data_IF_995192425962
#
_entry.id   IF_995192425962
#
_cell.length_a   1.000
_cell.length_b   1.000
_cell.length_c   1.000
_cell.angle_alpha   90.00
_cell.angle_beta   90.00
_cell.angle_gamma   90.00
#
_symmetry.space_group_name_H-M   'P 1'
#
loop_
_entity.id
_entity.type
_entity.pdbx_description
1 polymer ?
#
# COMPACT_ATOMS: atom_id res chain seq x y z
N UNK A 1 0.67 -14.93 -26.84
CA UNK A 1 0.01 -15.55 -26.44
C UNK A 1 -0.91 -15.01 -25.77
N UNK A 2 -2.38 -14.32 -25.40
CA UNK A 2 -2.88 -13.90 -24.40
C UNK A 2 -3.20 -14.70 -23.35
N UNK A 3 -2.96 -13.86 -21.74
CA UNK A 3 -3.03 -14.44 -20.90
C UNK A 3 -4.78 -14.98 -21.05
N UNK A 4 -4.94 -15.70 -19.97
CA UNK A 4 -6.44 -16.21 -19.07
C UNK A 4 -6.70 -15.92 -18.38
N UNK A 5 -8.43 -14.88 -18.36
CA UNK A 5 -8.68 -14.38 -17.07
C UNK A 5 -8.21 -14.99 -15.88
N UNK A 6 -8.14 -16.03 -15.79
CA UNK A 6 -8.13 -16.62 -14.61
C UNK A 6 -6.45 -16.22 -14.22
N UNK A 7 -5.92 -16.79 -14.96
CA UNK A 7 -4.13 -15.87 -14.89
C UNK A 7 -3.68 -14.72 -14.25
N UNK A 8 -4.77 -13.83 -15.35
CA UNK A 8 -4.39 -12.10 -14.78
C UNK A 8 -5.25 -12.31 -13.00
N UNK A 9 -6.43 -12.75 -13.32
CA UNK A 9 -6.89 -12.89 -11.70
C UNK A 9 -5.86 -13.09 -10.30
N UNK A 10 -5.17 -14.22 -10.96
CA UNK A 10 -4.39 -15.10 -10.31
C UNK A 10 -3.06 -14.21 -9.63
N UNK A 11 -2.50 -13.61 -10.58
CA UNK A 11 -1.49 -12.86 -10.83
C UNK A 11 -1.86 -11.12 -10.21
N UNK A 12 -3.00 -11.07 -9.59
CA UNK A 12 -3.23 -9.73 -8.57
C UNK A 12 -3.61 -10.20 -7.77
N UNK A 13 -3.59 -11.36 -6.76
CA UNK A 13 -3.75 -12.30 -5.38
C UNK A 13 -3.45 -11.32 -4.62
N UNK A 14 -4.03 -10.67 -3.35
CA UNK A 14 -3.31 -9.72 -2.63
C UNK A 14 -2.62 -10.03 -1.65
N UNK A 15 -2.04 -11.26 -1.84
CA UNK A 15 -0.51 -11.78 -0.97
C UNK A 15 0.71 -12.17 -1.91
N UNK A 16 0.51 -11.87 -3.11
CA UNK A 16 1.90 -11.93 -3.82
C UNK A 16 2.22 -10.54 -3.72
N UNK A 17 3.76 -10.35 -4.51
CA UNK A 17 4.35 -9.22 -4.41
C UNK A 17 3.73 -8.45 -5.53
N UNK A 18 3.20 -7.10 -5.44
CA UNK A 18 2.93 -5.99 -6.43
C UNK A 18 3.77 -5.88 -7.40
N UNK A 19 3.65 -5.79 -8.49
CA UNK A 19 4.57 -4.93 -10.07
C UNK A 19 5.16 -3.75 -9.53
N UNK A 20 6.72 -3.80 -9.89
CA UNK A 20 7.44 -2.58 -9.56
C UNK A 20 8.19 -2.63 -10.84
N UNK A 21 8.66 -1.27 -11.15
CA UNK A 21 9.73 -0.84 -12.01
C UNK A 21 10.96 -0.77 -10.87
N UNK A 22 12.11 -0.56 -11.73
CA UNK A 22 13.44 -0.39 -10.95
C UNK A 22 13.41 1.03 -10.62
N UNK A 23 12.59 2.05 -11.12
CA UNK A 23 12.26 3.32 -10.52
C UNK A 23 11.92 2.79 -9.13
N UNK A 24 10.88 2.22 -9.27
CA UNK A 24 10.13 2.06 -7.88
C UNK A 24 11.18 1.91 -6.67
N UNK A 25 11.79 0.54 -6.89
CA UNK A 25 12.77 -0.27 -6.24
C UNK A 25 14.17 0.92 -5.66
N UNK A 26 14.73 1.70 -6.33
CA UNK A 26 15.54 2.52 -6.41
C UNK A 26 15.20 3.71 -5.92
N UNK A 27 13.74 4.63 -5.40
CA UNK A 27 13.51 5.33 -4.70
C UNK A 27 12.42 4.41 -3.54
N UNK A 28 12.37 4.01 -2.80
CA UNK A 28 12.24 2.91 -1.91
C UNK A 28 14.08 2.70 -1.20
N UNK A 29 14.47 2.06 -2.17
CA UNK A 29 16.16 2.02 -1.63
C UNK A 29 16.49 3.43 -0.83
N UNK A 30 16.75 4.30 -1.71
CA UNK A 30 16.80 5.81 -1.36
C UNK A 30 16.53 6.48 -0.40
N UNK A 31 14.63 6.32 -0.38
CA UNK A 31 13.73 6.60 1.09
C UNK A 31 14.50 6.06 2.33
N UNK A 32 14.56 4.50 2.42
CA UNK A 32 15.09 3.96 3.46
C UNK A 32 16.51 4.27 3.64
N UNK A 33 17.37 5.16 3.22
CA UNK A 33 18.72 5.45 3.09
C UNK A 33 18.85 6.63 3.91
N UNK A 34 17.64 7.49 3.87
CA UNK A 34 17.39 8.95 4.24
C UNK A 34 17.88 9.78 3.04
N UNK A 35 18.09 9.42 1.96
CA UNK A 35 19.13 10.08 0.77
C UNK A 35 18.00 10.55 -0.55
N UNK A 36 16.93 9.66 -0.52
CA UNK A 36 16.03 9.69 -1.63
C UNK A 36 16.08 11.66 -2.08
N UNK A 37 15.75 11.94 -3.13
CA UNK A 37 15.51 13.34 -3.91
C UNK A 37 14.10 12.87 -3.41
N UNK A 38 13.63 14.27 -4.07
CA UNK A 38 11.97 15.01 -3.96
C UNK A 38 10.79 13.89 -5.30
N UNK A 39 11.79 13.48 -5.81
CA UNK A 39 10.70 12.77 -6.58
C UNK A 39 10.82 11.46 -6.70
N UNK A 40 11.78 10.58 -5.51
CA UNK A 40 12.21 9.57 -5.10
C UNK A 40 10.92 9.98 -3.95
N UNK A 41 11.28 10.68 -2.79
CA UNK A 41 10.32 10.59 -1.89
C UNK A 41 8.88 10.10 -2.56
N UNK A 42 8.21 11.33 -3.63
CA UNK A 42 6.56 10.99 -3.57
C UNK A 42 6.77 9.86 -4.48
N UNK A 43 7.49 9.28 -5.14
CA UNK A 43 7.25 8.18 -5.88
C UNK A 43 7.33 6.42 -5.07
N UNK A 44 8.57 6.77 -4.39
CA UNK A 44 8.12 5.96 -3.38
C UNK A 44 7.03 5.70 -1.94
N UNK A 45 6.33 6.63 -1.73
CA UNK A 45 5.25 6.62 -1.35
C UNK A 45 4.09 6.62 -1.92
N UNK A 46 3.91 6.93 -3.06
CA UNK A 46 2.87 6.85 -4.12
C UNK A 46 2.76 4.96 -4.10
N UNK A 47 4.25 4.44 -4.22
CA UNK A 47 3.82 2.97 -4.56
C UNK A 47 3.92 2.17 -3.35
N UNK A 48 4.27 2.73 -2.15
CA UNK A 48 4.09 1.80 -0.48
C UNK A 48 2.27 1.91 -0.36
N UNK A 49 1.35 3.49 -1.00
CA UNK A 49 0.19 3.75 -0.80
C UNK A 49 -0.73 2.81 -1.80
N UNK A 50 -0.45 2.62 -2.87
CA UNK A 50 -0.72 2.27 -3.93
C UNK A 50 -0.93 0.87 -4.57
N UNK A 51 0.40 0.41 -4.45
CA UNK A 51 0.77 -0.92 -4.81
C UNK A 51 1.18 -1.69 -3.60
N UNK A 52 1.82 -0.94 -2.84
CA UNK A 52 2.49 -2.36 -1.53
C UNK A 52 1.21 -2.26 -0.60
N UNK A 53 0.33 -1.84 -0.03
CA UNK A 53 -0.71 -1.00 0.81
C UNK A 53 -2.06 -1.61 0.10
N UNK A 54 -2.31 -1.51 -1.47
CA UNK A 54 -3.49 -1.28 -2.73
C UNK A 54 -4.44 -0.50 -1.82
N UNK A 55 -4.10 0.77 -0.84
CA UNK A 55 -5.04 1.51 -0.36
C UNK A 55 -6.61 1.80 -1.09
N UNK A 56 -6.44 1.65 -2.35
CA UNK A 56 -7.40 2.06 -2.65
C UNK A 56 -8.23 1.05 -3.93
N UNK A 57 -7.62 -0.13 -4.08
CA UNK A 57 -8.14 -1.49 -4.18
C UNK A 57 -9.86 -1.75 -3.51
N UNK A 58 -10.58 -2.20 -4.34
CA UNK A 58 -11.51 -3.18 -3.50
C UNK A 58 -10.90 -4.29 -2.78
N UNK A 59 -11.30 -4.43 -1.87
CA UNK A 59 -10.93 -5.43 -0.53
C UNK A 59 -11.64 -6.92 -1.16
N UNK A 60 -13.18 -6.95 -1.45
CA UNK A 60 -13.80 -8.18 -1.67
C UNK A 60 -13.24 -8.46 -2.68
N UNK A 61 -12.81 -10.33 -2.18
CA UNK A 61 -12.88 -11.67 -3.08
C UNK A 61 -13.29 -12.26 -3.10
N UNK A 62 -14.00 -12.65 -4.29
CA UNK A 62 -14.96 -13.83 -4.33
C UNK A 62 -13.67 -15.12 -4.66
N UNK A 63 -14.70 -16.51 -4.24
CA UNK A 63 -14.10 -18.14 -4.19
C UNK A 63 -13.88 -18.79 -2.98
N UNK A 64 -13.75 -20.16 -3.24
CA UNK A 64 -13.56 -20.68 -1.74
C UNK A 64 -12.17 -20.22 -0.98
N UNK A 65 -11.64 -19.47 -1.04
CA UNK A 65 -10.53 -19.03 -0.25
C UNK A 65 -10.46 -17.38 -0.41
N UNK A 66 -11.83 -16.70 -0.78
CA UNK A 66 -12.06 -15.30 -0.53
C UNK A 66 -11.95 -14.61 0.57
N UNK A 67 -12.33 -15.26 1.65
CA UNK A 67 -12.76 -14.89 3.07
C UNK A 67 -10.85 -14.59 3.57
N UNK A 68 -10.31 -15.23 3.74
CA UNK A 68 -8.64 -15.36 3.52
C UNK A 68 -8.13 -14.20 2.93
N UNK A 69 -8.58 -14.25 1.49
CA UNK A 69 -8.22 -13.27 0.37
C UNK A 69 -7.91 -11.63 0.80
N UNK A 70 -9.53 -11.94 1.49
CA UNK A 70 -10.05 -10.51 1.30
C UNK A 70 -9.55 -10.12 3.18
N UNK A 71 -9.21 -10.92 4.12
CA UNK A 71 -8.44 -10.32 5.45
C UNK A 71 -7.02 -9.98 5.34
N UNK A 72 -6.54 -10.72 4.24
CA UNK A 72 -5.12 -10.36 4.05
C UNK A 72 -5.27 -8.69 2.80
N UNK A 73 -5.71 -8.81 2.00
CA UNK A 73 -6.27 -7.24 1.53
C UNK A 73 -5.99 -6.22 2.46
N UNK A 74 -7.09 -6.39 3.81
CA UNK A 74 -7.74 -5.65 4.58
C UNK A 74 -6.56 -4.92 5.30
N UNK A 75 -5.97 -5.75 5.87
CA UNK A 75 -4.22 -5.94 6.68
C UNK A 75 -3.76 -4.57 5.76
N UNK A 76 -3.73 -5.21 4.29
CA UNK A 76 -2.59 -4.02 3.50
C UNK A 76 -3.12 -2.94 3.66
N UNK A 77 -4.65 -3.20 3.39
CA UNK A 77 -5.36 -1.32 3.18
C UNK A 77 -4.91 -0.42 4.46
N UNK A 78 -5.21 -1.07 5.57
CA UNK A 78 -5.24 -0.87 7.16
C UNK A 78 -3.54 0.15 6.85
N UNK A 79 -2.68 -0.78 6.95
CA UNK A 79 -1.15 0.18 6.41
C UNK A 79 -1.27 1.40 5.88
N UNK A 80 -1.86 1.37 4.68
CA UNK A 80 -1.96 2.50 3.92
C UNK A 80 -2.99 3.37 4.00
N UNK A 81 -3.95 3.45 4.34
CA UNK A 81 -4.71 4.32 5.66
C UNK A 81 -4.17 5.35 6.72
N UNK A 82 -3.54 4.16 7.48
CA UNK A 82 -2.57 4.79 8.68
C UNK A 82 -1.76 6.10 7.75
N UNK A 83 -1.20 5.21 6.26
CA UNK A 83 0.29 6.28 5.68
C UNK A 83 -0.91 7.70 5.28
N UNK A 84 -2.12 7.41 4.42
CA UNK A 84 -2.99 8.71 4.52
C UNK A 84 -3.32 9.53 5.14
N UNK A 85 -3.66 8.98 6.13
CA UNK A 85 -4.07 9.85 7.20
C UNK A 85 -2.94 10.49 7.95
N UNK A 86 -1.57 10.11 7.94
CA UNK A 86 -0.54 10.65 8.14
C UNK A 86 0.07 12.33 7.57
N UNK A 87 -0.52 11.98 6.20
CA UNK A 87 -0.22 13.06 5.09
C UNK A 87 -1.38 13.76 5.24
N UNK A 88 -2.66 13.53 5.44
CA UNK A 88 -3.33 14.35 5.39
C UNK A 88 -3.92 15.20 6.97
N UNK A 89 -3.01 15.03 7.85
CA UNK A 89 -3.13 15.10 9.42
C UNK A 89 -2.60 17.03 9.53
N UNK A 90 -3.47 17.86 10.40
CA UNK A 90 -3.02 18.97 10.33
C UNK A 90 -2.73 18.72 11.52
N UNK A 91 -1.29 19.28 11.63
CA UNK A 91 -0.26 19.27 12.77
C UNK A 91 -0.51 20.83 13.79
N UNK A 92 -0.97 20.44 14.55
CA UNK A 92 -1.19 21.86 15.40
C UNK A 92 -2.70 21.60 15.95
N UNK A 93 -3.87 21.08 15.56
CA UNK A 93 -5.14 20.85 15.77
C UNK A 93 -5.19 19.66 16.93
N UNK A 94 -4.36 18.86 17.29
CA UNK A 94 -4.43 17.92 17.99
C UNK A 94 -5.13 18.04 19.98
N UNK A 95 -6.18 18.04 20.22
CA UNK A 95 -6.14 18.25 21.69
C UNK A 95 -4.90 17.06 22.48
N UNK A 96 -4.60 17.97 23.15
CA UNK A 96 -3.28 17.56 24.00
C UNK A 96 -4.00 16.04 24.51
N UNK A 97 -3.72 14.86 23.67
CA UNK A 97 -3.99 13.57 24.29
C UNK A 97 -2.92 13.24 25.42
N UNK A 98 -2.68 13.95 26.48
CA UNK A 98 -1.73 14.28 27.92
C UNK A 98 -3.35 13.61 28.58
N UNK A 99 -4.49 12.55 28.71
CA UNK A 99 -4.91 12.41 29.81
C UNK A 99 -5.55 10.67 30.03
N UNK A 100 -5.29 10.02 31.05
CA UNK A 100 -5.99 8.89 31.10
C UNK A 100 -5.15 7.53 30.40
N UNK A 101 -4.55 6.83 31.22
CA UNK A 101 -4.20 5.19 30.78
C UNK A 101 -2.89 4.79 31.64
#
# INVERSE_FOLDING_TARGET
MAKSVRQAIEDHAPWKPPKFEDADAAAVKALAQGNASIHQQKRAFAWIVECAANTYDLSYRPGVDGDRETAFAEGRRFVGLQLVKMVNLKIGARPNNSEEG
#
